data_IF_976467817316
#
_entry.id   IF_976467817316
#
_cell.length_a   1.000
_cell.length_b   1.000
_cell.length_c   1.000
_cell.angle_alpha   90.00
_cell.angle_beta   90.00
_cell.angle_gamma   90.00
#
_symmetry.space_group_name_H-M   'P 1'
#
loop_
_entity.id
_entity.type
_entity.pdbx_description
1 polymer ?
#
# COMPACT_ATOMS: atom_id res chain seq x y z
N UNK A 1 -26.19 6.38 30.46
CA UNK A 1 -24.93 6.73 31.17
C UNK A 1 -24.67 8.16 31.54
N UNK A 2 -24.65 9.29 30.85
CA UNK A 2 -24.63 10.39 30.74
C UNK A 2 -25.37 11.06 32.38
N UNK A 3 -26.33 10.44 32.47
CA UNK A 3 -27.35 11.21 33.71
C UNK A 3 -26.45 10.79 35.33
N UNK A 4 -26.29 9.46 35.33
CA UNK A 4 -25.45 9.12 36.35
C UNK A 4 -24.08 9.61 36.09
N UNK A 5 -23.23 9.69 35.63
CA UNK A 5 -22.23 10.96 35.41
C UNK A 5 -22.17 11.96 36.09
N UNK A 6 -23.40 12.65 35.32
CA UNK A 6 -23.77 14.21 35.65
C UNK A 6 -24.15 14.22 37.48
N UNK A 7 -24.59 13.36 37.89
CA UNK A 7 -25.51 13.26 39.45
C UNK A 7 -24.07 13.02 40.35
N UNK A 8 -23.22 12.02 40.04
CA UNK A 8 -22.10 11.66 40.40
C UNK A 8 -21.15 13.37 40.42
N UNK A 9 -20.90 13.55 39.59
CA UNK A 9 -20.35 15.18 39.22
C UNK A 9 -20.73 16.00 40.29
N UNK A 10 -22.20 16.47 40.48
CA UNK A 10 -22.90 17.05 41.34
C UNK A 10 -22.79 16.93 42.86
N UNK A 11 -22.50 15.54 43.28
CA UNK A 11 -22.64 15.23 44.40
C UNK A 11 -21.01 15.26 45.04
N UNK A 12 -20.04 15.39 43.84
CA UNK A 12 -18.60 15.78 44.17
C UNK A 12 -18.84 17.04 44.23
N UNK A 13 -19.18 17.93 44.04
CA UNK A 13 -19.43 19.02 44.31
C UNK A 13 -19.80 19.66 45.60
N UNK A 14 -21.16 18.72 45.93
CA UNK A 14 -21.77 18.99 47.40
C UNK A 14 -20.60 18.50 48.06
N UNK A 15 -20.28 17.45 48.17
CA UNK A 15 -18.95 17.26 49.19
C UNK A 15 -17.95 18.38 49.47
N UNK A 16 -17.83 19.00 48.79
CA UNK A 16 -17.02 20.23 48.97
C UNK A 16 -17.11 21.37 49.98
N UNK A 17 -18.32 21.63 49.80
CA UNK A 17 -19.20 22.25 50.48
C UNK A 17 -19.87 22.24 51.76
N UNK A 18 -19.93 20.39 52.19
CA UNK A 18 -20.65 19.90 53.21
C UNK A 18 -19.64 20.13 54.64
N UNK A 19 -21.28 19.97 55.88
CA UNK A 19 -20.67 19.84 57.12
C UNK A 19 -19.81 18.65 57.17
N UNK A 20 -19.21 18.07 58.53
CA UNK A 20 -18.66 16.82 58.60
C UNK A 20 -20.25 15.80 58.70
N UNK A 21 -21.34 16.41 59.59
CA UNK A 21 -22.19 15.32 59.44
C UNK A 21 -22.88 15.02 58.50
N UNK A 22 -23.07 15.56 56.98
CA UNK A 22 -23.60 15.76 55.90
C UNK A 22 -23.07 15.06 55.40
N UNK A 23 -21.48 14.98 55.13
CA UNK A 23 -20.63 14.09 54.31
C UNK A 23 -20.92 12.40 54.52
N UNK A 24 -21.27 11.87 55.93
CA UNK A 24 -21.61 10.26 56.18
C UNK A 24 -23.30 10.23 54.86
N UNK A 25 -23.85 10.87 55.12
CA UNK A 25 -25.02 11.04 54.01
C UNK A 25 -24.88 10.93 52.41
N UNK A 26 -24.12 11.76 52.13
CA UNK A 26 -23.44 11.82 50.97
C UNK A 26 -22.52 10.69 50.32
N UNK A 27 -21.95 10.21 51.32
CA UNK A 27 -21.57 8.63 51.24
C UNK A 27 -22.29 7.44 50.86
N UNK A 28 -22.74 7.74 51.64
CA UNK A 28 -24.44 6.35 51.23
C UNK A 28 -24.57 6.93 50.07
N UNK A 29 -25.37 7.74 49.27
CA UNK A 29 -25.66 8.13 48.30
C UNK A 29 -24.88 8.21 47.37
N UNK A 30 -23.41 8.30 47.58
CA UNK A 30 -22.30 8.32 46.68
C UNK A 30 -22.21 6.94 46.29
N UNK A 31 -22.01 5.95 46.97
CA UNK A 31 -21.49 4.85 47.10
C UNK A 31 -23.04 3.98 45.99
N UNK A 32 -23.87 4.12 46.46
CA UNK A 32 -25.03 3.58 45.45
C UNK A 32 -25.28 4.21 44.21
N UNK A 33 -25.03 5.16 43.69
CA UNK A 33 -24.94 5.84 42.69
C UNK A 33 -23.48 5.03 41.89
N UNK A 34 -22.17 4.88 42.92
CA UNK A 34 -21.15 4.07 41.90
C UNK A 34 -21.69 2.96 41.42
N UNK A 35 -22.06 2.07 42.60
CA UNK A 35 -22.79 0.42 42.54
C UNK A 35 -23.22 0.57 41.12
N UNK A 36 -24.63 1.20 41.04
CA UNK A 36 -25.87 1.52 40.06
C UNK A 36 -24.80 1.76 38.85
N UNK A 37 -24.26 3.23 38.62
CA UNK A 37 -22.52 3.26 37.39
C UNK A 37 -22.01 2.05 37.22
N UNK A 38 -21.53 0.90 37.89
CA UNK A 38 -20.76 -0.04 37.90
C UNK A 38 -21.61 -1.01 37.08
N UNK A 39 -22.59 -1.30 37.83
CA UNK A 39 -23.97 -2.53 37.16
C UNK A 39 -24.04 -2.01 35.77
N UNK A 40 -24.22 -0.87 35.60
CA UNK A 40 -25.05 -0.53 34.15
C UNK A 40 -23.66 -0.58 33.55
N UNK A 41 -22.71 -0.26 33.61
CA UNK A 41 -21.35 -0.48 32.78
C UNK A 41 -20.87 -1.91 32.57
N UNK A 42 -20.87 -2.57 33.05
CA UNK A 42 -20.80 -4.38 33.46
C UNK A 42 -21.66 -4.40 32.37
N UNK A 43 -23.16 -4.28 32.36
CA UNK A 43 -24.03 -4.80 31.92
C UNK A 43 -23.77 -4.22 29.77
N UNK A 44 -23.44 -2.82 29.95
CA UNK A 44 -23.71 -2.59 28.53
C UNK A 44 -22.08 -3.43 27.84
N UNK A 45 -21.15 -3.22 29.00
CA UNK A 45 -19.90 -3.86 28.10
C UNK A 45 -20.23 -5.37 28.03
N UNK A 46 -20.70 -6.12 28.43
CA UNK A 46 -21.13 -7.08 28.30
C UNK A 46 -21.71 -7.83 26.75
N UNK A 47 -23.12 -6.52 26.75
CA UNK A 47 -23.77 -6.20 25.59
C UNK A 47 -22.83 -6.18 24.43
N UNK A 48 -22.24 -5.64 24.97
CA UNK A 48 -20.98 -5.01 23.59
C UNK A 48 -19.96 -6.00 23.07
N UNK A 49 -19.96 -6.98 23.93
CA UNK A 49 -18.72 -8.02 24.04
C UNK A 49 -19.61 -9.08 23.12
N UNK A 50 -21.01 -9.28 23.58
CA UNK A 50 -21.73 -10.38 22.70
C UNK A 50 -21.92 -10.21 21.28
N UNK A 51 -22.24 -8.74 21.28
CA UNK A 51 -22.25 -7.77 19.61
C UNK A 51 -20.92 -8.65 18.51
N UNK A 52 -19.77 -8.25 19.41
CA UNK A 52 -19.04 -7.81 18.70
C UNK A 52 -18.24 -9.96 18.69
N UNK A 53 -18.63 -10.37 19.59
CA UNK A 53 -18.99 -11.82 19.10
C UNK A 53 -19.57 -12.34 17.61
N UNK A 54 -20.62 -11.72 17.69
CA UNK A 54 -21.83 -12.30 16.79
C UNK A 54 -20.88 -11.50 15.45
N UNK A 55 -20.63 -10.95 15.60
CA UNK A 55 -20.02 -10.08 13.90
C UNK A 55 -18.76 -10.69 13.63
N UNK A 56 -18.34 -11.05 14.73
CA UNK A 56 -17.16 -11.77 14.44
C UNK A 56 -16.98 -13.63 13.60
N UNK A 57 -18.77 -13.99 14.33
CA UNK A 57 -18.75 -15.09 14.15
C UNK A 57 -19.60 -15.36 12.80
N UNK A 58 -20.18 -14.00 12.05
CA UNK A 58 -20.92 -14.02 11.41
C UNK A 58 -20.01 -13.93 10.06
N UNK A 59 -18.95 -13.01 10.31
CA UNK A 59 -17.86 -12.64 9.05
C UNK A 59 -17.23 -14.00 8.66
N UNK A 60 -16.91 -15.00 10.28
CA UNK A 60 -15.97 -16.05 9.67
C UNK A 60 -17.11 -17.33 8.91
N UNK A 61 -18.08 -17.16 9.32
CA UNK A 61 -19.06 -18.44 8.84
C UNK A 61 -19.36 -17.75 6.89
N UNK A 62 -19.36 -16.16 6.64
CA UNK A 62 -19.55 -15.71 5.56
C UNK A 62 -18.37 -16.13 4.73
N UNK A 63 -17.11 -15.88 4.78
CA UNK A 63 -16.05 -16.30 4.10
C UNK A 63 -15.00 -16.67 5.45
N UNK A 64 -14.78 -17.73 5.75
CA UNK A 64 -13.27 -18.38 6.30
C UNK A 64 -11.94 -18.02 6.37
N UNK A 65 -11.83 -17.96 4.90
CA UNK A 65 -10.37 -17.74 4.38
C UNK A 65 -10.18 -16.19 4.16
N UNK A 66 -10.93 -15.31 3.72
CA UNK A 66 -10.81 -13.77 4.19
C UNK A 66 -10.81 -13.62 5.35
N UNK A 67 -11.64 -14.32 6.30
CA UNK A 67 -11.39 -13.98 7.37
C UNK A 67 -10.13 -14.58 8.16
N UNK A 68 -9.55 -15.69 8.08
CA UNK A 68 -8.55 -15.89 8.44
C UNK A 68 -7.23 -14.99 8.17
N UNK A 69 -6.96 -14.85 6.44
CA UNK A 69 -6.03 -13.70 5.97
C UNK A 69 -6.17 -12.00 6.98
N UNK A 70 -7.37 -11.47 7.36
CA UNK A 70 -6.93 -10.83 7.65
C UNK A 70 -6.76 -10.83 9.57
N UNK A 71 -6.83 -12.39 9.96
CA UNK A 71 -6.18 -12.56 11.18
C UNK A 71 -5.42 -13.23 11.29
N UNK A 72 -4.23 -13.23 10.35
CA UNK A 72 -2.95 -13.36 10.38
C UNK A 72 -2.24 -12.60 9.23
N UNK A 73 -2.48 -12.04 8.25
CA UNK A 73 -1.66 -11.08 7.47
C UNK A 73 -1.68 -9.86 8.19
N UNK A 74 -0.35 -9.25 8.79
CA UNK A 74 -0.08 -8.15 9.54
C UNK A 74 0.09 -7.31 8.17
N UNK A 75 -0.15 -5.92 7.91
CA UNK A 75 0.16 -4.76 7.25
C UNK A 75 1.62 -5.11 6.72
N UNK A 76 2.00 -5.94 5.59
CA UNK A 76 3.42 -6.26 5.08
C UNK A 76 3.85 -5.05 4.72
N UNK A 77 3.41 -3.70 4.49
CA UNK A 77 4.11 -2.32 4.26
C UNK A 77 4.79 -1.63 5.06
N UNK A 78 6.31 -1.66 4.95
CA UNK A 78 7.17 -1.13 5.43
C UNK A 78 7.43 0.69 5.19
N UNK A 79 8.18 0.96 5.90
CA UNK A 79 8.69 2.81 5.24
C UNK A 79 9.84 2.61 5.07
N UNK A 80 10.56 3.28 3.89
CA UNK A 80 11.99 2.99 3.65
C UNK A 80 12.45 3.94 4.24
N UNK A 81 13.84 3.66 5.52
CA UNK A 81 14.19 4.44 6.32
C UNK A 81 15.67 5.51 5.79
N UNK A 82 16.13 4.72 4.75
CA UNK A 82 17.07 4.96 3.94
C UNK A 82 17.25 6.32 3.39
N UNK A 83 18.17 7.00 3.51
CA UNK A 83 18.11 8.36 2.94
C UNK A 83 18.51 8.14 0.98
N UNK A 84 17.94 8.97 0.38
CA UNK A 84 17.97 9.04 -1.16
C UNK A 84 19.15 8.66 -1.77
N UNK A 85 20.13 9.55 -0.87
CA UNK A 85 21.38 9.61 -1.84
C UNK A 85 22.64 8.05 -1.35
N UNK A 86 22.48 7.63 -0.09
CA UNK A 86 22.52 6.02 -0.02
C UNK A 86 22.08 5.23 -0.72
N UNK A 87 20.49 5.41 -0.98
CA UNK A 87 19.76 4.28 -1.75
C UNK A 87 20.70 4.53 -3.14
N UNK A 88 20.85 5.73 -3.78
CA UNK A 88 20.50 6.21 -5.22
C UNK A 88 22.62 5.74 -5.13
N UNK A 89 23.27 5.80 -4.10
CA UNK A 89 24.63 5.58 -4.58
C UNK A 89 24.70 3.62 -4.42
N UNK A 90 24.11 2.97 -3.75
CA UNK A 90 23.55 1.25 -3.85
C UNK A 90 23.45 0.97 -5.17
N UNK A 91 22.14 1.80 -5.75
CA UNK A 91 21.73 1.64 -6.85
C UNK A 91 22.66 1.66 -8.39
N UNK A 92 22.97 2.65 -7.58
CA UNK A 92 24.50 2.84 -9.02
C UNK A 92 25.97 1.74 -8.70
N UNK A 93 25.99 1.31 -7.82
CA UNK A 93 27.20 0.21 -7.48
C UNK A 93 26.71 -1.08 -8.05
N UNK A 94 24.69 -1.46 -7.69
CA UNK A 94 25.11 -2.35 -8.46
C UNK A 94 24.08 -2.69 -9.59
N UNK A 95 23.89 -1.81 -10.32
CA UNK A 95 23.61 -1.93 -11.46
C UNK A 95 24.72 -1.17 -12.55
N UNK A 96 25.40 -0.37 -12.01
CA UNK A 96 26.44 -0.33 -13.05
C UNK A 96 27.41 -1.19 -13.61
N UNK A 97 27.41 -1.61 -14.59
CA UNK A 97 28.74 -1.97 -15.42
C UNK A 97 29.47 -1.24 -16.20
N UNK A 98 30.75 -1.17 -15.34
CA UNK A 98 31.88 -0.40 -16.82
C UNK A 98 32.67 -1.16 -17.56
N UNK A 99 31.96 -2.12 -17.49
CA UNK A 99 32.76 -3.31 -18.96
C UNK A 99 32.00 -3.39 -20.09
N UNK A 100 30.61 -2.78 -19.71
CA UNK A 100 29.35 -3.60 -20.47
C UNK A 100 29.41 -3.12 -21.73
N UNK A 101 30.59 -2.48 -22.15
CA UNK A 101 30.97 -2.12 -23.95
C UNK A 101 32.02 -3.02 -24.18
N UNK A 102 32.72 -3.91 -23.56
CA UNK A 102 33.77 -5.22 -23.33
C UNK A 102 32.54 -6.14 -23.73
N UNK A 103 33.08 -7.26 -25.03
CA UNK A 103 32.49 -8.23 -25.61
C UNK A 103 32.63 -9.18 -24.61
N UNK A 104 31.58 -10.11 -24.21
CA UNK A 104 32.33 -11.40 -23.10
C UNK A 104 33.16 -11.72 -24.23
N UNK A 105 33.60 -12.94 -23.61
CA UNK A 105 34.50 -13.82 -24.37
C UNK A 105 33.59 -15.40 -24.76
N UNK A 106 33.61 -15.74 -25.68
CA UNK A 106 33.47 -17.18 -26.08
C UNK A 106 33.62 -18.04 -24.16
N UNK A 107 32.40 -19.02 -23.97
CA UNK A 107 32.26 -19.43 -23.11
C UNK A 107 33.10 -20.95 -23.15
N UNK A 108 34.25 -21.15 -22.44
CA UNK A 108 34.62 -22.19 -22.70
C UNK A 108 34.14 -23.25 -22.33
N UNK A 109 33.75 -24.67 -23.44
CA UNK A 109 33.43 -26.06 -23.40
C UNK A 109 31.95 -25.75 -23.46
N UNK A 110 30.81 -24.90 -24.05
CA UNK A 110 29.81 -24.73 -24.38
C UNK A 110 29.71 -25.22 -25.66
N UNK A 111 28.96 -26.23 -25.73
CA UNK A 111 28.15 -26.16 -27.32
C UNK A 111 27.31 -25.33 -27.90
N UNK A 112 27.37 -24.64 -28.56
CA UNK A 112 26.31 -23.71 -29.52
C UNK A 112 24.99 -24.60 -29.72
N UNK A 113 23.75 -24.71 -29.34
CA UNK A 113 22.74 -24.90 -29.88
C UNK A 113 22.46 -24.72 -31.50
N UNK A 114 21.91 -25.92 -32.08
CA UNK A 114 21.77 -25.42 -33.68
C UNK A 114 20.72 -24.62 -34.30
N UNK A 115 20.92 -23.50 -35.25
CA UNK A 115 19.99 -22.55 -35.18
C UNK A 115 18.52 -23.00 -35.18
N UNK A 116 17.51 -22.43 -34.66
CA UNK A 116 16.23 -22.58 -34.29
C UNK A 116 15.65 -23.00 -36.04
N UNK A 117 15.06 -24.03 -36.48
CA UNK A 117 14.29 -24.28 -37.81
C UNK A 117 12.96 -23.11 -37.92
N UNK A 118 12.81 -22.41 -37.18
CA UNK A 118 11.88 -21.40 -37.22
C UNK A 118 12.36 -20.00 -36.79
N UNK A 119 12.65 -19.64 -37.77
CA UNK A 119 12.80 -17.72 -38.10
C UNK A 119 12.17 -17.11 -37.03
N UNK A 120 11.98 -16.09 -36.11
CA UNK A 120 11.52 -14.97 -35.07
C UNK A 120 11.21 -14.07 -36.48
N UNK A 121 9.99 -13.48 -35.91
CA UNK A 121 8.81 -12.54 -36.81
C UNK A 121 9.41 -11.37 -35.98
N UNK A 122 10.23 -10.99 -37.31
CA UNK A 122 10.99 -9.25 -36.60
C UNK A 122 9.99 -8.83 -37.46
N UNK A 123 8.48 -8.79 -37.71
CA UNK A 123 7.62 -7.46 -38.17
C UNK A 123 7.23 -6.74 -36.98
N UNK A 124 7.07 -5.38 -37.33
CA UNK A 124 6.87 -4.36 -36.20
C UNK A 124 5.32 -4.73 -36.13
N UNK A 125 4.85 -4.48 -34.41
CA UNK A 125 3.56 -4.89 -33.91
C UNK A 125 2.47 -4.56 -34.57
N UNK A 126 1.46 -5.26 -34.41
CA UNK A 126 0.03 -4.55 -35.43
C UNK A 126 -0.58 -4.06 -34.66
N UNK A 127 -1.39 -2.99 -34.41
CA UNK A 127 -2.31 -2.52 -33.58
C UNK A 127 -3.69 -3.00 -33.17
N UNK A 128 -3.56 -4.56 -33.80
CA UNK A 128 -5.04 -5.35 -32.26
C UNK A 128 -3.53 -6.16 -31.53
N UNK A 129 -2.04 -6.42 -31.26
CA UNK A 129 -1.86 -6.96 -30.74
C UNK A 129 -1.50 -5.56 -29.75
N UNK A 130 -1.60 -4.14 -30.04
CA UNK A 130 -1.45 -3.29 -28.85
C UNK A 130 -2.66 -3.36 -28.27
N UNK A 131 -3.58 -3.34 -28.94
CA UNK A 131 -4.73 -3.26 -28.39
C UNK A 131 -4.97 -4.44 -27.22
N UNK A 132 -4.73 -5.62 -27.66
CA UNK A 132 -5.17 -6.75 -27.09
C UNK A 132 -4.04 -6.40 -25.21
N UNK A 133 -2.71 -6.06 -25.44
CA UNK A 133 -1.78 -5.51 -24.54
C UNK A 133 -2.36 -4.74 -23.31
N UNK A 134 -2.76 -3.76 -24.13
CA UNK A 134 -3.23 -2.33 -22.99
C UNK A 134 -4.69 -2.99 -22.78
N UNK A 135 -5.82 -4.11 -23.20
CA UNK A 135 -7.05 -3.88 -22.41
C UNK A 135 -6.89 -5.29 -21.69
N UNK A 136 -5.24 -5.90 -21.36
CA UNK A 136 -4.66 -7.33 -20.24
C UNK A 136 -4.82 -6.01 -18.86
N UNK A 137 -3.52 -4.92 -19.19
CA UNK A 137 -3.44 -3.75 -18.23
C UNK A 137 -4.74 -2.94 -17.71
N UNK A 138 -4.77 -3.29 -16.19
CA UNK A 138 -5.63 -2.64 -15.60
C UNK A 138 -6.09 -1.08 -15.51
N UNK A 139 -7.11 -0.68 -15.38
CA UNK A 139 -7.39 0.62 -16.38
C UNK A 139 -7.17 1.86 -15.04
N UNK A 140 -6.86 1.09 -13.79
CA UNK A 140 -6.28 1.90 -12.27
C UNK A 140 -4.92 2.00 -12.23
N UNK A 141 -4.23 1.07 -12.70
CA UNK A 141 -2.70 0.87 -12.90
C UNK A 141 -2.09 2.62 -12.60
N UNK A 142 -1.47 2.45 -11.64
CA UNK A 142 -0.65 3.87 -11.98
C UNK A 142 0.09 4.20 -13.14
N UNK A 143 0.40 5.20 -13.92
CA UNK A 143 0.54 5.80 -15.32
C UNK A 143 2.20 5.98 -14.56
N UNK A 144 2.60 5.22 -16.30
CA UNK A 144 4.36 5.50 -16.46
C UNK A 144 4.95 7.06 -16.08
N UNK A 145 5.90 6.82 -16.72
CA UNK A 145 6.79 8.22 -16.83
C UNK A 145 6.51 9.20 -17.42
N UNK A 146 5.67 8.73 -18.82
CA UNK A 146 4.66 9.62 -19.83
C UNK A 146 3.50 10.34 -19.09
N UNK A 147 3.11 9.85 -18.18
CA UNK A 147 1.67 10.39 -16.94
C UNK A 147 0.63 10.32 -17.55
N UNK A 148 0.63 9.13 -18.57
CA UNK A 148 -0.76 8.84 -19.25
C UNK A 148 -1.21 7.72 -18.79
N UNK A 149 -2.51 7.43 -18.35
CA UNK A 149 -3.05 6.27 -17.49
C UNK A 149 -3.87 5.52 -18.36
N UNK A 150 -3.36 4.33 -18.60
CA UNK A 150 -4.30 3.00 -19.34
C UNK A 150 -5.51 3.41 -19.88
N UNK A 151 -6.65 4.23 -18.70
CA UNK A 151 -8.08 4.26 -19.25
C UNK A 151 -7.91 5.13 -20.30
N UNK A 152 -7.25 6.23 -20.92
CA UNK A 152 -7.20 7.07 -21.97
C UNK A 152 -6.96 6.11 -23.10
N UNK A 153 -5.98 4.77 -22.79
CA UNK A 153 -5.47 3.99 -24.14
C UNK A 153 -6.55 3.48 -24.37
N UNK A 154 -7.21 2.57 -23.58
CA UNK A 154 -8.85 2.22 -23.53
C UNK A 154 -9.84 2.97 -24.01
N UNK A 155 -10.42 4.01 -23.66
CA UNK A 155 -11.85 5.02 -23.74
C UNK A 155 -11.14 5.44 -25.18
N UNK A 156 -10.28 6.14 -25.75
CA UNK A 156 -9.28 6.55 -26.79
C UNK A 156 -8.51 6.09 -27.68
N UNK A 157 -9.41 5.36 -28.86
CA UNK A 157 -8.52 4.84 -29.63
C UNK A 157 -7.66 5.42 -30.49
N UNK A 158 -7.75 7.20 -30.33
CA UNK A 158 -7.10 7.97 -31.14
C UNK A 158 -5.96 8.17 -30.71
N UNK A 159 -6.13 7.98 -29.48
CA UNK A 159 -4.54 7.70 -28.74
C UNK A 159 -3.60 6.58 -28.63
N UNK A 160 -4.40 5.92 -28.65
CA UNK A 160 -3.87 4.44 -28.93
C UNK A 160 -3.15 4.30 -30.19
N UNK A 161 -4.22 4.94 -31.29
CA UNK A 161 -3.09 4.78 -32.79
C UNK A 161 -1.76 5.55 -32.65
N UNK A 162 -2.17 6.58 -31.78
CA UNK A 162 -1.22 7.65 -31.81
C UNK A 162 0.41 6.71 -31.39
N UNK A 163 0.09 6.49 -30.46
CA UNK A 163 1.22 5.35 -29.38
C UNK A 163 1.76 4.29 -31.08
N UNK A 164 0.74 3.57 -31.29
CA UNK A 164 1.33 2.73 -32.29
C UNK A 164 1.83 3.03 -33.79
N UNK A 165 1.36 4.24 -33.86
CA UNK A 165 2.77 4.87 -34.12
C UNK A 165 4.04 5.34 -34.52
N UNK A 166 4.16 5.64 -33.24
CA UNK A 166 5.19 6.08 -32.28
C UNK A 166 5.94 4.76 -32.55
N UNK A 167 5.01 3.72 -31.48
CA UNK A 167 6.34 2.12 -32.06
C UNK A 167 6.49 2.01 -33.06
N UNK A 168 5.82 1.82 -33.80
CA UNK A 168 5.99 1.82 -35.90
C UNK A 168 7.27 2.67 -36.07
N UNK A 169 7.26 3.96 -35.52
CA UNK A 169 8.56 4.41 -36.19
C UNK A 169 9.89 4.23 -35.26
N UNK A 170 9.39 4.23 -33.83
CA UNK A 170 11.17 3.92 -33.56
C UNK A 170 11.56 2.35 -33.69
N UNK A 171 10.74 1.08 -34.31
CA UNK A 171 11.06 0.32 -34.74
C UNK A 171 11.71 0.13 -36.09
N UNK A 172 10.85 1.09 -37.25
CA UNK A 172 11.58 1.23 -38.23
C UNK A 172 13.01 2.00 -38.18
N UNK A 173 13.47 3.14 -37.61
CA UNK A 173 14.26 4.09 -37.34
C UNK A 173 15.31 3.94 -36.52
N UNK A 174 15.19 2.46 -36.01
CA UNK A 174 16.15 1.35 -34.92
C UNK A 174 16.83 2.58 -33.86
N UNK A 175 16.28 3.84 -33.67
CA UNK A 175 16.22 5.38 -32.65
C UNK A 175 14.98 5.30 -31.62
N UNK A 176 15.94 4.95 -30.64
CA UNK A 176 14.80 4.85 -28.98
C UNK A 176 15.20 6.46 -28.29
N UNK A 177 13.88 6.81 -27.70
CA UNK A 177 14.34 7.94 -27.03
C UNK A 177 15.33 8.42 -25.70
N UNK A 178 16.26 8.68 -25.70
CA UNK A 178 16.63 8.54 -24.23
C UNK A 178 15.86 8.29 -22.94
N UNK A 179 15.04 9.47 -23.52
CA UNK A 179 13.62 9.30 -22.21
C UNK A 179 13.14 7.65 -21.91
N UNK A 180 13.21 7.10 -22.74
CA UNK A 180 12.73 5.44 -23.10
C UNK A 180 14.40 4.50 -22.12
N UNK A 181 14.94 4.96 -22.39
CA UNK A 181 16.72 4.71 -21.39
C UNK A 181 16.11 4.90 -20.53
N UNK A 182 15.76 5.34 -19.79
CA UNK A 182 15.75 6.48 -18.65
C UNK A 182 14.95 4.91 -17.25
N UNK A 183 15.51 4.93 -16.09
CA UNK A 183 15.01 3.91 -15.56
C UNK A 183 14.62 4.99 -14.39
N UNK A 184 13.03 5.11 -13.84
CA UNK A 184 12.21 5.54 -13.11
C UNK A 184 11.48 4.88 -12.25
N UNK A 185 11.65 4.83 -11.12
CA UNK A 185 11.18 3.80 -9.79
C UNK A 185 10.75 4.52 -8.63
N UNK A 186 9.58 3.89 -8.20
CA UNK A 186 9.04 3.89 -6.89
C UNK A 186 9.88 2.59 -6.04
N UNK A 187 10.38 3.04 -4.88
CA UNK A 187 10.77 2.01 -3.93
C UNK A 187 9.94 1.81 -3.55
N UNK A 188 9.74 -0.03 -3.28
CA UNK A 188 7.96 -0.38 -2.18
C UNK A 188 8.85 -1.30 -1.47
N UNK A 189 9.04 -1.49 -0.15
CA UNK A 189 10.20 -1.74 0.97
C UNK A 189 8.88 -3.10 0.87
N UNK A 190 9.47 -4.47 0.78
CA UNK A 190 9.04 -5.69 0.81
C UNK A 190 8.37 -5.84 2.22
N UNK A 191 8.98 -5.69 3.09
CA UNK A 191 8.33 -5.61 4.76
C UNK A 191 8.84 -4.22 5.15
N UNK A 192 7.58 -4.43 6.07
CA UNK A 192 8.37 -3.58 7.51
C UNK A 192 9.16 -3.77 8.45
N UNK A 193 10.30 -3.34 8.70
CA UNK A 193 10.99 -3.18 9.64
C UNK A 193 9.86 -2.70 10.85
N UNK A 194 10.40 -3.23 12.18
CA UNK A 194 9.82 -3.36 13.13
C UNK A 194 9.79 -2.47 14.44
N UNK A 195 9.95 -1.31 13.87
CA UNK A 195 10.60 -0.77 14.75
C UNK A 195 9.30 0.51 15.25
N UNK A 196 9.58 0.68 16.97
CA UNK A 196 8.09 0.60 17.48
C UNK A 196 7.17 2.61 17.53
N UNK A 197 8.21 3.76 16.60
CA UNK A 197 7.95 4.67 16.92
C UNK A 197 8.26 5.45 15.68
N UNK A 198 7.22 6.19 14.69
CA UNK A 198 6.89 7.13 13.54
C UNK A 198 6.89 8.44 13.81
N UNK A 199 7.73 9.38 13.10
CA UNK A 199 6.78 10.64 12.82
C UNK A 199 6.86 10.30 11.58
N UNK A 200 6.15 11.13 10.53
CA UNK A 200 5.18 11.10 8.92
C UNK A 200 6.88 11.40 8.09
N UNK A 201 6.93 10.36 6.95
CA UNK A 201 7.57 10.48 5.63
C UNK A 201 6.63 11.31 4.90
N UNK A 202 7.43 12.66 4.35
CA UNK A 202 6.81 13.27 2.88
C UNK A 202 7.47 12.34 1.64
N UNK A 203 6.25 12.47 0.52
CA UNK A 203 6.63 12.27 -0.46
C UNK A 203 7.52 12.41 -1.41
N UNK A 204 8.78 11.47 -1.83
CA UNK A 204 10.06 11.86 -2.64
C UNK A 204 9.74 11.38 -4.65
N UNK A 205 10.01 12.65 -4.71
CA UNK A 205 10.19 11.90 -6.88
C UNK A 205 11.84 11.73 -6.78
N UNK A 206 12.69 11.38 -7.54
CA UNK A 206 13.85 11.11 -7.73
C UNK A 206 14.11 10.99 -9.49
N UNK A 207 15.25 11.70 -9.90
CA UNK A 207 15.03 11.92 -11.36
C UNK A 207 16.53 11.42 -11.62
N UNK A 208 16.89 10.40 -12.34
CA UNK A 208 18.13 9.96 -12.44
C UNK A 208 18.40 10.27 -13.87
N UNK A 209 19.31 11.82 -14.01
CA UNK A 209 19.88 12.20 -15.22
C UNK A 209 21.29 10.65 -15.40
N UNK A 210 21.26 10.49 -16.75
CA UNK A 210 22.28 9.49 -17.07
C UNK A 210 22.93 10.40 -18.07
#
# INVERSE_FOLDING_TARGET
MDTLRKQKRKLKKQFRAASSEETNGLLVIWSQLKARHSALSRAESARKKRSQKRKNQERFIRDPFQFARQLFQQPESGTLTVEREELETHLKKTYSDPTREIPLEDPAGLVWPAAPGIKFDSKPSRLQEVIALVNKARAKSAPGTNRVPYILYKRCLNVLKKLHKILRSAWKNIKISKEWMTAEGVYIPKRARFERNKPVSPNITAQCRG
#
